data_IF_401023278752
#
_entry.id   IF_401023278752
#
_cell.length_a   1.000
_cell.length_b   1.000
_cell.length_c   1.000
_cell.angle_alpha   90.00
_cell.angle_beta   90.00
_cell.angle_gamma   90.00
#
_symmetry.space_group_name_H-M   'P 1'
#
loop_
_entity.id
_entity.type
_entity.pdbx_description
1 polymer ?
#
# COMPACT_ATOMS: atom_id res chain seq x y z
N UNK A 1 -40.51 41.35 -40.47
CA UNK A 1 -40.48 40.57 -39.51
C UNK A 1 -40.38 41.55 -38.45
N UNK A 2 -41.68 40.51 -37.41
CA UNK A 2 -41.99 40.80 -36.16
C UNK A 2 -41.36 40.83 -35.36
N UNK A 3 -40.97 42.37 -34.62
CA UNK A 3 -39.77 42.23 -33.13
C UNK A 3 -40.03 40.82 -32.38
N UNK A 4 -41.50 40.77 -31.96
CA UNK A 4 -42.34 39.51 -31.19
C UNK A 4 -41.13 38.08 -31.33
N UNK A 5 -40.60 37.72 -32.84
CA UNK A 5 -40.17 36.54 -33.58
C UNK A 5 -38.30 36.38 -33.22
N UNK A 6 -38.01 37.91 -33.05
CA UNK A 6 -36.39 38.35 -32.36
C UNK A 6 -36.23 38.09 -31.16
N UNK A 7 -37.08 38.53 -30.48
CA UNK A 7 -37.11 38.45 -28.90
C UNK A 7 -37.48 37.32 -28.60
N UNK A 8 -37.85 36.33 -29.09
CA UNK A 8 -38.61 34.84 -28.78
C UNK A 8 -36.92 34.28 -29.50
N UNK A 9 -36.56 34.39 -30.37
CA UNK A 9 -35.32 34.03 -30.58
C UNK A 9 -33.93 34.10 -29.98
N UNK A 10 -33.94 34.93 -29.24
CA UNK A 10 -32.94 36.09 -28.46
C UNK A 10 -32.87 34.76 -26.81
N UNK A 11 -34.87 34.82 -26.40
CA UNK A 11 -34.78 33.67 -25.31
C UNK A 11 -34.97 32.78 -25.47
N UNK A 12 -35.11 31.80 -26.78
CA UNK A 12 -34.83 30.77 -27.07
C UNK A 12 -33.27 30.05 -26.94
N UNK A 13 -32.13 31.22 -27.80
CA UNK A 13 -30.76 31.30 -27.69
C UNK A 13 -30.66 30.94 -26.17
N UNK A 14 -30.49 32.08 -25.49
CA UNK A 14 -30.26 32.17 -23.69
C UNK A 14 -30.37 30.75 -22.80
N UNK A 15 -31.62 30.18 -22.83
CA UNK A 15 -31.91 28.98 -22.66
C UNK A 15 -31.05 28.14 -23.03
N UNK A 16 -31.16 27.80 -24.30
CA UNK A 16 -30.17 27.00 -25.31
C UNK A 16 -28.57 26.92 -24.54
N UNK A 17 -27.68 27.95 -24.09
CA UNK A 17 -26.33 28.46 -23.84
C UNK A 17 -26.32 28.14 -22.64
N UNK A 18 -27.57 28.12 -22.07
CA UNK A 18 -27.72 28.18 -20.47
C UNK A 18 -28.12 26.70 -19.88
N UNK A 19 -28.64 25.97 -20.53
CA UNK A 19 -28.76 24.36 -20.58
C UNK A 19 -27.31 23.79 -21.17
N UNK A 20 -26.66 24.39 -21.96
CA UNK A 20 -25.45 24.23 -22.16
C UNK A 20 -23.91 24.11 -21.36
N UNK A 21 -23.76 25.32 -20.22
CA UNK A 21 -23.60 25.71 -19.41
C UNK A 21 -23.51 24.76 -18.39
N UNK A 22 -24.95 24.46 -17.68
CA UNK A 22 -25.22 23.33 -17.26
C UNK A 22 -24.59 22.09 -17.33
N UNK A 23 -25.23 21.38 -18.34
CA UNK A 23 -24.57 20.41 -18.76
C UNK A 23 -22.92 20.31 -18.79
N UNK A 24 -22.28 20.89 -19.21
CA UNK A 24 -20.49 20.99 -18.95
C UNK A 24 -20.30 20.96 -17.13
N UNK A 25 -20.91 22.06 -16.58
CA UNK A 25 -21.07 22.18 -15.74
C UNK A 25 -20.94 20.88 -14.86
N UNK A 26 -21.91 20.14 -14.72
CA UNK A 26 -22.41 18.79 -14.14
C UNK A 26 -21.50 17.74 -14.27
N UNK A 27 -20.95 17.99 -15.91
CA UNK A 27 -19.79 17.06 -16.30
C UNK A 27 -18.81 17.21 -15.52
N UNK A 28 -18.08 18.10 -15.45
CA UNK A 28 -16.79 18.95 -14.97
C UNK A 28 -16.85 18.20 -13.24
N UNK A 29 -17.99 18.45 -12.58
CA UNK A 29 -18.45 18.49 -11.38
C UNK A 29 -18.54 16.92 -11.12
N UNK A 30 -18.99 15.89 -12.25
CA UNK A 30 -18.79 14.37 -11.87
C UNK A 30 -17.68 13.75 -12.29
N UNK A 31 -16.64 14.48 -13.09
CA UNK A 31 -15.10 14.35 -13.39
C UNK A 31 -14.35 14.52 -11.98
N UNK A 32 -14.81 15.48 -11.42
CA UNK A 32 -14.35 15.53 -9.95
C UNK A 32 -14.40 14.90 -8.70
N UNK A 33 -15.48 14.98 -8.80
CA UNK A 33 -16.05 13.53 -7.87
C UNK A 33 -15.76 12.09 -8.16
N UNK A 34 -15.45 11.83 -9.32
CA UNK A 34 -15.02 10.73 -9.73
C UNK A 34 -13.20 10.18 -8.78
N UNK A 35 -12.74 11.41 -9.75
CA UNK A 35 -11.00 12.05 -9.37
C UNK A 35 -10.79 12.11 -8.00
N UNK A 36 -11.97 12.30 -7.43
CA UNK A 36 -11.86 12.65 -5.48
C UNK A 36 -11.89 10.94 -5.11
N UNK A 37 -13.05 10.19 -5.31
CA UNK A 37 -13.00 8.61 -5.28
C UNK A 37 -12.01 8.30 -5.30
N UNK A 38 -11.58 8.01 -6.17
CA UNK A 38 -10.13 7.53 -6.65
C UNK A 38 -8.69 7.62 -5.88
N UNK A 39 -8.65 9.56 -5.74
CA UNK A 39 -7.73 9.24 -4.55
C UNK A 39 -8.22 8.67 -3.56
N UNK A 40 -9.24 9.06 -2.55
CA UNK A 40 -9.94 8.26 -1.19
C UNK A 40 -9.25 6.73 -1.49
N UNK A 41 -9.32 6.26 -2.74
CA UNK A 41 -9.68 4.66 -2.94
C UNK A 41 -8.26 4.63 -2.70
N UNK A 42 -7.51 5.10 -3.40
CA UNK A 42 -6.07 4.87 -3.31
C UNK A 42 -5.15 4.87 -1.93
N UNK A 43 -5.62 6.09 -1.57
CA UNK A 43 -5.05 6.36 0.14
C UNK A 43 -5.91 5.44 1.30
N UNK A 44 -7.02 4.98 0.80
CA UNK A 44 -7.09 3.72 1.44
C UNK A 44 -6.99 2.40 1.32
N UNK A 45 -6.33 2.08 -0.09
CA UNK A 45 -5.37 0.89 -0.07
C UNK A 45 -3.54 0.94 0.42
N UNK A 46 -3.66 2.11 0.14
CA UNK A 46 -2.26 2.25 0.72
C UNK A 46 -2.06 2.37 2.17
N UNK A 47 -3.16 2.63 3.20
CA UNK A 47 -3.31 2.28 4.16
C UNK A 47 -3.45 0.70 4.97
N UNK A 48 -4.27 0.48 3.85
CA UNK A 48 -4.54 -0.74 4.30
C UNK A 48 -3.39 -1.64 3.70
N UNK A 49 -2.52 -1.16 2.87
CA UNK A 49 -0.86 -2.31 2.54
C UNK A 49 -0.01 -1.72 4.14
N UNK A 50 0.22 -0.11 4.30
CA UNK A 50 0.62 -0.35 5.63
C UNK A 50 0.49 -1.09 6.57
N UNK A 51 -0.70 -1.04 7.12
CA UNK A 51 -1.26 -1.96 8.04
C UNK A 51 -0.59 -3.55 8.03
N UNK A 52 -0.66 -4.16 6.51
CA UNK A 52 -0.60 -5.51 6.32
C UNK A 52 0.74 -5.69 6.61
N UNK A 53 1.20 -4.46 6.00
CA UNK A 53 3.15 -4.54 6.07
C UNK A 53 3.50 -4.87 7.78
N UNK A 54 2.89 -3.71 8.50
CA UNK A 54 3.34 -3.52 9.95
C UNK A 54 3.15 -4.91 11.01
N UNK A 55 1.68 -5.63 10.26
CA UNK A 55 1.42 -7.20 10.83
C UNK A 55 2.10 -8.18 10.96
N UNK A 56 2.43 -7.84 9.18
CA UNK A 56 3.43 -9.36 8.86
C UNK A 56 4.88 -9.18 9.28
N UNK A 57 5.61 -8.02 9.51
CA UNK A 57 6.86 -7.59 9.80
C UNK A 57 6.64 -8.07 11.66
N UNK A 58 6.12 -7.36 12.16
CA UNK A 58 6.19 -7.77 13.74
C UNK A 58 5.77 -9.13 13.89
N UNK A 59 5.09 -10.35 13.86
CA UNK A 59 4.64 -11.72 13.79
C UNK A 59 6.15 -12.39 12.89
N UNK A 60 6.38 -12.37 11.95
CA UNK A 60 7.80 -12.81 11.73
C UNK A 60 8.88 -12.43 11.94
N UNK A 61 9.05 -11.34 12.78
CA UNK A 61 10.22 -10.56 13.78
C UNK A 61 9.99 -11.75 15.06
N UNK A 62 8.77 -11.71 15.12
CA UNK A 62 8.30 -12.42 16.70
C UNK A 62 8.94 -13.86 16.48
N UNK A 63 8.52 -14.71 15.44
CA UNK A 63 9.03 -15.75 15.22
C UNK A 63 10.69 -15.91 15.04
N UNK A 64 10.97 -14.92 14.29
CA UNK A 64 12.74 -15.02 14.30
C UNK A 64 13.28 -15.37 15.70
N UNK A 65 12.51 -14.45 16.63
CA UNK A 65 12.99 -14.27 18.31
C UNK A 65 13.39 -15.67 19.09
N UNK A 66 11.54 -15.96 18.89
CA UNK A 66 11.10 -17.07 19.22
C UNK A 66 12.32 -18.45 18.91
N UNK A 67 12.62 -18.56 18.01
CA UNK A 67 13.35 -19.35 17.01
C UNK A 67 14.88 -19.22 17.17
N UNK A 68 15.00 -18.01 17.12
CA UNK A 68 16.71 -17.93 17.74
C UNK A 68 16.92 -18.47 19.26
N UNK A 69 16.19 -18.18 19.86
CA UNK A 69 15.85 -18.45 21.69
C UNK A 69 15.63 -19.63 22.22
N UNK A 70 15.07 -20.80 21.02
CA UNK A 70 15.07 -21.74 21.29
C UNK A 70 16.18 -23.08 21.49
N UNK A 71 16.21 -23.20 22.53
CA UNK A 71 17.30 -24.54 22.43
C UNK A 71 17.31 -25.84 21.71
N UNK A 72 15.78 -25.79 21.10
CA UNK A 72 15.67 -27.09 19.73
C UNK A 72 14.93 -26.47 18.95
N UNK A 73 15.64 -26.61 17.47
CA UNK A 73 15.18 -25.70 15.99
C UNK A 73 14.22 -26.60 15.67
N UNK A 74 13.66 -27.67 15.89
CA UNK A 74 12.90 -28.43 15.07
C UNK A 74 11.30 -28.27 13.91
N UNK A 75 11.28 -26.73 15.12
CA UNK A 75 10.12 -26.47 13.86
C UNK A 75 9.53 -24.93 13.80
N UNK A 76 10.37 -25.71 12.30
CA UNK A 76 10.49 -24.22 12.07
C UNK A 76 8.93 -23.62 10.91
N UNK A 77 7.86 -24.36 11.08
CA UNK A 77 6.92 -24.55 10.64
C UNK A 77 6.69 -22.96 10.52
N UNK A 78 5.93 -22.25 11.93
CA UNK A 78 5.50 -20.63 12.29
C UNK A 78 6.51 -19.55 11.72
N UNK A 79 7.82 -20.12 12.10
CA UNK A 79 8.22 -19.00 11.12
C UNK A 79 8.54 -18.89 9.73
N UNK A 80 8.25 -20.23 8.77
CA UNK A 80 8.15 -20.41 7.46
C UNK A 80 6.78 -19.90 6.89
N UNK A 81 5.63 -20.12 7.64
CA UNK A 81 4.43 -19.31 7.64
C UNK A 81 4.73 -18.10 7.76
N UNK A 82 5.00 -17.38 8.40
CA UNK A 82 5.30 -15.73 8.74
C UNK A 82 6.04 -15.16 7.67
N UNK A 83 7.28 -15.97 7.24
CA UNK A 83 8.39 -15.27 5.80
C UNK A 83 7.35 -15.16 4.77
N UNK A 84 6.78 -16.42 4.23
CA UNK A 84 6.09 -16.09 2.95
C UNK A 84 5.14 -14.73 2.67
N UNK A 85 4.35 -14.51 3.92
CA UNK A 85 3.38 -13.45 4.29
C UNK A 85 3.91 -11.76 4.31
N UNK A 86 5.78 -12.11 5.13
CA UNK A 86 6.24 -10.70 5.00
C UNK A 86 6.94 -10.95 4.15
N UNK A 87 7.55 -11.63 3.00
CA UNK A 87 7.85 -11.36 1.39
C UNK A 87 6.65 -11.01 1.03
N UNK A 88 5.46 -11.03 0.55
CA UNK A 88 4.60 -10.42 -0.05
C UNK A 88 4.31 -9.01 -0.02
N UNK A 89 4.47 -8.78 1.20
CA UNK A 89 3.81 -7.26 1.47
C UNK A 89 5.05 -6.34 1.33
N UNK A 90 6.47 -7.14 1.14
CA UNK A 90 7.57 -6.23 1.56
C UNK A 90 7.91 -5.24 0.30
N UNK A 91 8.92 -4.77 0.36
CA UNK A 91 9.67 -4.18 -0.93
C UNK A 91 10.81 -5.25 -0.86
N UNK A 92 10.97 -4.99 -2.64
CA UNK A 92 12.11 -5.96 -3.17
C UNK A 92 13.76 -6.34 -2.18
N UNK A 93 13.76 -4.76 -1.54
CA UNK A 93 14.73 -4.16 -0.16
C UNK A 93 14.59 -5.59 0.85
N UNK A 94 13.90 -5.27 1.17
CA UNK A 94 13.19 -5.78 2.36
C UNK A 94 12.66 -7.19 2.28
N UNK A 95 12.25 -7.79 1.27
CA UNK A 95 12.12 -9.16 0.96
C UNK A 95 13.44 -10.02 0.63
N UNK A 96 14.11 -9.39 -0.12
CA UNK A 96 15.51 -10.04 -0.08
C UNK A 96 16.47 -10.09 1.34
N UNK A 97 16.39 -9.13 2.62
CA UNK A 97 16.95 -9.28 3.52
C UNK A 97 16.35 -10.10 4.35
N UNK A 98 14.72 -9.78 4.09
CA UNK A 98 13.94 -11.00 5.19
C UNK A 98 14.83 -12.58 4.71
N UNK A 99 14.86 -12.86 3.44
CA UNK A 99 15.48 -14.10 2.72
C UNK A 99 16.70 -14.67 3.64
N UNK A 100 17.60 -13.42 3.56
CA UNK A 100 19.12 -13.45 4.11
C UNK A 100 19.00 -14.29 5.83
N UNK A 101 18.15 -13.18 6.41
CA UNK A 101 17.87 -13.78 7.55
C UNK A 101 17.74 -14.74 8.17
N UNK A 102 16.21 -15.49 7.42
CA UNK A 102 15.69 -17.02 7.50
C UNK A 102 16.84 -17.52 7.00
N UNK A 103 17.36 -17.74 5.88
CA UNK A 103 18.51 -18.71 5.62
C UNK A 103 19.92 -18.84 6.99
N UNK A 104 20.16 -17.60 7.50
CA UNK A 104 21.28 -17.84 8.62
C UNK A 104 20.39 -18.14 9.61
N UNK A 105 19.40 -18.13 9.79
CA UNK A 105 18.40 -19.05 11.18
C UNK A 105 18.27 -20.55 10.74
N UNK A 106 18.43 -21.06 9.17
CA UNK A 106 18.31 -22.26 8.53
C UNK A 106 19.61 -22.81 9.29
N UNK A 107 20.79 -22.50 9.19
CA UNK A 107 21.77 -22.91 8.84
C UNK A 107 22.60 -23.41 10.27
N UNK A 108 22.78 -24.49 10.81
CA UNK A 108 23.34 -25.08 11.99
C UNK A 108 24.31 -24.64 12.75
N UNK A 109 25.44 -24.21 11.75
CA UNK A 109 26.43 -23.14 12.37
C UNK A 109 26.67 -21.79 12.11
N UNK A 110 25.18 -21.52 12.48
CA UNK A 110 25.84 -19.96 12.34
C UNK A 110 26.16 -19.37 12.99
N UNK A 111 27.31 -17.91 13.32
CA UNK A 111 27.40 -17.09 14.10
C UNK A 111 26.35 -15.95 13.89
N UNK A 112 26.25 -16.03 15.51
CA UNK A 112 25.42 -14.82 16.64
C UNK A 112 25.64 -13.71 15.90
N UNK A 113 26.98 -12.89 16.11
CA UNK A 113 27.38 -11.92 15.34
C UNK A 113 26.61 -11.73 13.96
N UNK A 114 26.45 -12.60 12.74
CA UNK A 114 26.07 -12.41 11.61
C UNK A 114 24.91 -12.39 11.43
N UNK A 115 24.38 -13.44 12.60
CA UNK A 115 22.70 -13.12 12.56
C UNK A 115 22.01 -11.46 13.12
N UNK A 116 22.68 -10.98 14.27
CA UNK A 116 22.85 -9.59 14.61
C UNK A 116 22.46 -8.60 13.98
N UNK A 117 23.55 -8.86 13.21
CA UNK A 117 24.46 -7.74 12.03
C UNK A 117 22.91 -7.94 11.11
N UNK A 118 22.52 -9.25 10.16
CA UNK A 118 21.61 -8.97 9.34
C UNK A 118 19.99 -8.82 9.95
N UNK A 119 19.86 -8.81 11.34
CA UNK A 119 18.58 -8.73 12.13
C UNK A 119 18.67 -6.98 12.09
N UNK A 120 19.53 -6.58 12.22
CA UNK A 120 19.67 -5.04 12.55
C UNK A 120 19.29 -4.57 11.46
N UNK A 121 20.22 -4.57 10.00
CA UNK A 121 19.83 -4.20 8.59
C UNK A 121 18.04 -4.57 8.18
N UNK A 122 18.09 -5.43 8.28
CA UNK A 122 16.29 -5.82 8.52
C UNK A 122 15.27 -5.23 8.99
N UNK A 123 15.64 -4.51 10.08
CA UNK A 123 15.05 -3.60 11.31
C UNK A 123 14.70 -2.46 10.75
N UNK A 124 16.09 -1.94 10.13
CA UNK A 124 16.32 -0.84 9.25
C UNK A 124 15.23 -0.71 8.28
N UNK A 125 15.86 -1.59 7.27
CA UNK A 125 14.50 -1.89 6.02
C UNK A 125 13.39 -1.72 6.18
N UNK A 126 12.70 -2.70 7.37
CA UNK A 126 11.56 -2.76 7.40
C UNK A 126 11.17 -1.25 8.05
N UNK A 127 11.75 -0.22 8.84
CA UNK A 127 10.90 1.01 8.78
C UNK A 127 11.11 1.82 7.92
N UNK A 128 12.03 1.53 7.03
CA UNK A 128 11.54 2.70 6.03
C UNK A 128 10.86 2.00 4.94
N UNK A 129 10.23 0.58 4.45
CA UNK A 129 9.34 0.48 4.28
C UNK A 129 7.54 0.48 4.65
N UNK A 130 8.40 1.25 6.04
CA UNK A 130 6.50 1.45 7.23
C UNK A 130 6.93 3.25 7.39
N UNK A 131 7.58 3.61 6.21
CA UNK A 131 8.07 5.49 6.25
C UNK A 131 7.46 5.65 4.95
N UNK A 132 7.80 5.24 3.89
CA UNK A 132 7.64 5.65 2.63
C UNK A 132 5.87 4.87 2.43
#
# INVERSE_FOLDING_TARGET
>A
MEPAAYTLIGALGGIFITQMANYFLEDKKSANQIKLKELELKKVRYHELLKERQEAYFKYLEEVDKFYAQENRDDMVPLVSHLYKSVLVASDATAAQIRVVFNILRDEEFEDGNFLKAKKELLDLMRKDLQE
#
